data_IF_295139748923
#
_entry.id   IF_295139748923
#
_cell.length_a   1.000
_cell.length_b   1.000
_cell.length_c   1.000
_cell.angle_alpha   90.00
_cell.angle_beta   90.00
_cell.angle_gamma   90.00
#
_symmetry.space_group_name_H-M   'P 1'
#
loop_
_entity.id
_entity.type
_entity.pdbx_description
1 polymer ?
#
# COMPACT_ATOMS: atom_id res chain seq x y z
N UNK A 1 13.35 0.75 -13.84
CA UNK A 1 14.11 0.23 -13.08
C UNK A 1 15.92 0.30 -12.95
N UNK A 2 16.44 1.25 -11.68
CA UNK A 2 17.90 0.74 -11.53
C UNK A 2 18.81 -0.06 -10.38
N UNK A 3 19.59 -0.50 -10.92
CA UNK A 3 20.30 -1.28 -9.76
C UNK A 3 20.72 0.18 -8.91
N UNK A 4 21.05 -0.62 -7.53
CA UNK A 4 21.95 -0.28 -6.19
C UNK A 4 23.04 -0.34 -6.58
N UNK A 5 24.20 0.67 -5.61
CA UNK A 5 25.40 0.84 -5.02
C UNK A 5 26.02 1.47 -6.19
N UNK A 6 25.35 3.01 -6.87
CA UNK A 6 25.84 3.37 -7.94
C UNK A 6 25.61 5.42 -7.02
N UNK A 7 26.33 5.92 -7.78
CA UNK A 7 25.77 7.28 -7.70
C UNK A 7 25.40 7.78 -9.34
N UNK A 8 24.12 8.16 -8.96
CA UNK A 8 23.50 8.53 -10.61
C UNK A 8 23.21 10.13 -10.41
N UNK A 9 23.08 10.70 -11.57
CA UNK A 9 22.77 12.22 -11.94
C UNK A 9 20.84 11.69 -12.32
N UNK A 10 20.08 12.19 -11.37
CA UNK A 10 19.13 11.97 -11.64
C UNK A 10 18.44 13.61 -11.67
N UNK A 11 17.18 13.61 -12.52
CA UNK A 11 16.64 14.27 -13.78
C UNK A 11 15.69 15.05 -12.74
N UNK A 12 15.80 16.30 -12.40
CA UNK A 12 15.53 17.02 -11.23
C UNK A 12 14.80 18.52 -12.22
N UNK A 13 13.39 18.61 -12.73
CA UNK A 13 13.01 19.64 -12.82
C UNK A 13 12.20 20.42 -12.25
N UNK A 14 11.77 21.38 -12.21
CA UNK A 14 11.39 23.11 -11.00
C UNK A 14 10.19 22.13 -10.64
N UNK A 15 9.56 21.40 -11.79
CA UNK A 15 7.85 20.08 -11.57
C UNK A 15 8.05 19.46 -10.38
N UNK A 16 9.42 18.98 -10.71
CA UNK A 16 9.63 17.32 -10.54
C UNK A 16 10.60 17.19 -9.01
N UNK A 17 10.48 16.42 -8.00
CA UNK A 17 11.43 16.32 -6.92
C UNK A 17 12.18 14.70 -7.28
N UNK A 18 13.08 13.91 -7.27
CA UNK A 18 13.64 12.86 -7.88
C UNK A 18 13.29 11.70 -6.76
N UNK A 19 12.88 11.08 -6.83
CA UNK A 19 12.01 10.29 -5.67
C UNK A 19 12.14 8.59 -6.11
N UNK A 20 12.97 7.76 -5.43
CA UNK A 20 13.13 6.26 -5.98
C UNK A 20 12.26 5.57 -4.78
N UNK A 21 11.09 4.27 -5.01
CA UNK A 21 11.02 3.66 -4.54
C UNK A 21 12.09 2.07 -4.21
N UNK A 22 11.84 1.73 -3.25
CA UNK A 22 13.00 0.37 -3.40
C UNK A 22 12.16 -0.84 -3.57
N UNK A 23 12.99 -1.47 -4.12
CA UNK A 23 12.43 -2.70 -4.62
C UNK A 23 11.92 -3.82 -3.62
N UNK A 24 10.95 -4.32 -3.69
CA UNK A 24 10.00 -4.67 -2.51
C UNK A 24 9.09 -3.96 -1.91
N UNK A 25 9.03 -2.47 -1.94
CA UNK A 25 7.88 -2.13 -1.39
C UNK A 25 6.74 -2.22 -1.47
N UNK A 26 5.73 -2.34 -0.33
CA UNK A 26 4.32 -2.38 -0.56
C UNK A 26 3.95 -0.55 -0.17
N UNK A 27 3.12 -0.15 -0.74
CA UNK A 27 3.12 1.25 -0.59
C UNK A 27 1.52 1.26 -0.57
N UNK A 28 0.66 1.43 0.79
CA UNK A 28 -1.11 1.82 0.27
C UNK A 28 -1.37 3.26 0.05
N UNK A 29 -2.15 3.29 -0.77
CA UNK A 29 -2.25 5.07 -1.07
C UNK A 29 -3.83 4.92 -0.76
N UNK A 30 -4.18 5.64 -0.34
CA UNK A 30 -5.76 6.08 -0.43
C UNK A 30 -6.37 7.17 -1.49
N UNK A 31 -7.49 6.80 -1.58
CA UNK A 31 -8.41 7.73 -2.73
C UNK A 31 -7.95 9.37 -2.35
N UNK A 32 -7.82 9.92 -3.29
CA UNK A 32 -8.00 11.43 -3.14
C UNK A 32 -8.77 12.37 -1.84
N UNK A 33 -8.73 12.54 -0.73
CA UNK A 33 -9.50 13.61 -0.10
C UNK A 33 -8.64 14.87 0.27
N UNK A 34 -9.98 15.70 0.69
CA UNK A 34 -9.55 17.27 1.30
C UNK A 34 -8.80 17.14 2.96
N UNK A 35 -9.41 16.44 3.62
CA UNK A 35 -9.06 15.90 4.71
C UNK A 35 -8.60 14.67 5.04
N UNK A 36 -7.74 14.28 6.42
CA UNK A 36 -7.76 12.88 6.69
C UNK A 36 -9.64 12.26 7.25
N UNK A 37 -9.76 11.07 6.75
CA UNK A 37 -10.78 10.79 7.22
C UNK A 37 -12.39 11.05 6.62
N UNK A 38 -12.08 11.58 5.96
CA UNK A 38 -13.30 12.02 4.63
C UNK A 38 -13.66 11.06 4.54
N UNK A 39 -13.05 10.25 3.54
CA UNK A 39 -13.71 8.60 2.89
C UNK A 39 -13.07 7.11 3.73
N UNK A 40 -13.57 6.94 4.62
CA UNK A 40 -12.78 5.98 6.34
C UNK A 40 -13.10 4.72 5.09
N UNK A 41 -13.92 4.59 3.88
CA UNK A 41 -14.42 3.12 3.22
C UNK A 41 -13.64 3.47 2.18
N UNK A 42 -13.03 4.35 1.73
CA UNK A 42 -12.56 4.29 0.83
C UNK A 42 -10.97 3.18 -0.12
N UNK A 43 -11.37 3.14 -2.04
CA UNK A 43 -10.68 2.01 -1.97
C UNK A 43 -9.52 2.55 -1.74
N UNK A 44 -8.81 1.41 -0.93
CA UNK A 44 -7.05 1.75 -0.70
C UNK A 44 -6.00 0.55 -1.64
N UNK A 45 -5.61 1.70 -2.63
CA UNK A 45 -4.38 0.74 -3.41
C UNK A 45 -3.18 0.57 -3.18
N UNK A 46 -2.84 -0.63 -2.99
CA UNK A 46 -1.53 -1.40 -2.86
C UNK A 46 -0.86 -1.43 -3.81
N UNK A 47 0.48 -0.71 -4.21
CA UNK A 47 1.49 -0.72 -5.00
C UNK A 47 2.66 -1.61 -4.79
N UNK A 48 2.41 -2.67 -4.86
CA UNK A 48 3.80 -3.20 -5.25
C UNK A 48 4.93 -2.90 -6.40
N UNK A 49 5.93 -2.77 -5.65
CA UNK A 49 7.48 -2.49 -6.50
C UNK A 49 8.20 -4.06 -6.41
N UNK A 50 7.84 -4.98 -6.86
CA UNK A 50 8.87 -5.93 -7.56
C UNK A 50 9.89 -5.93 -7.29
N UNK A 51 11.18 -6.97 -7.29
CA UNK A 51 12.39 -7.47 -7.05
C UNK A 51 13.14 -7.85 -5.92
N UNK A 52 11.99 -7.76 -5.28
CA UNK A 52 12.27 -8.88 -3.66
C UNK A 52 11.31 -8.77 -2.96
N UNK A 53 10.96 -9.60 -1.71
CA UNK A 53 9.90 -9.78 -0.95
C UNK A 53 10.35 -8.61 -0.21
N UNK A 54 8.83 -8.74 0.08
CA UNK A 54 8.15 -7.18 0.72
C UNK A 54 7.48 -7.45 2.09
N UNK A 55 7.50 -6.37 3.13
CA UNK A 55 6.73 -6.50 4.06
C UNK A 55 6.39 -5.33 4.78
N UNK A 56 4.69 -4.66 4.31
CA UNK A 56 4.40 -3.61 5.57
C UNK A 56 3.18 -3.84 6.58
N UNK A 57 3.31 -3.17 7.70
CA UNK A 57 2.44 -2.94 8.52
C UNK A 57 1.16 -1.88 8.16
N UNK A 58 -0.02 -2.33 8.18
CA UNK A 58 -1.17 -1.08 7.84
C UNK A 58 -1.19 -0.70 9.03
N UNK A 59 -1.17 0.14 10.04
CA UNK A 59 -1.74 0.80 11.11
C UNK A 59 -2.48 1.54 10.98
N UNK A 60 -3.76 1.82 11.72
CA UNK A 60 -4.82 2.41 12.17
C UNK A 60 -5.61 2.28 13.39
N UNK A 61 -6.17 3.85 13.60
CA UNK A 61 -6.89 4.07 15.02
C UNK A 61 -7.83 5.17 14.60
N UNK A 62 -8.25 5.87 15.64
CA UNK A 62 -9.32 7.11 15.57
C UNK A 62 -8.75 8.11 14.66
N UNK A 63 -7.13 8.19 14.86
CA UNK A 63 -6.91 9.40 14.08
C UNK A 63 -7.09 10.79 15.12
N UNK A 64 -7.78 10.28 16.17
CA UNK A 64 -7.89 11.79 17.33
C UNK A 64 -7.76 10.73 19.28
N UNK A 65 -7.25 11.27 19.39
CA UNK A 65 -7.03 11.28 21.20
C UNK A 65 -5.63 10.37 21.64
N UNK A 66 -6.00 9.63 22.43
CA UNK A 66 -4.75 8.44 22.53
C UNK A 66 -5.33 7.22 23.55
N UNK A 67 -6.40 6.64 22.78
CA UNK A 67 -6.97 5.33 22.95
C UNK A 67 -5.99 3.98 22.29
N UNK A 68 -5.35 4.65 21.29
CA UNK A 68 -4.29 3.69 20.91
C UNK A 68 -3.17 3.47 22.19
N UNK A 69 -2.83 4.37 23.36
CA UNK A 69 -1.83 3.32 23.99
C UNK A 69 -2.97 2.59 24.80
N UNK A 70 -3.86 2.22 24.97
CA UNK A 70 -5.06 1.40 25.58
C UNK A 70 -5.43 0.03 24.42
N UNK A 71 -4.25 -0.32 23.76
CA UNK A 71 -4.59 -0.78 22.72
C UNK A 71 -5.94 -0.59 21.57
N UNK A 72 -6.49 0.35 21.28
CA UNK A 72 -7.63 0.98 20.72
C UNK A 72 -7.22 1.04 19.12
N UNK A 73 -6.31 -0.05 18.36
CA UNK A 73 -6.13 0.33 16.81
C UNK A 73 -6.05 -0.87 16.58
N UNK A 74 -5.86 -0.94 14.99
CA UNK A 74 -5.67 -1.84 14.64
C UNK A 74 -4.80 -2.28 13.50
N UNK A 75 -4.26 -3.44 13.04
CA UNK A 75 -2.98 -3.65 12.26
C UNK A 75 -3.50 -4.75 11.23
N UNK A 76 -3.13 -4.42 10.15
CA UNK A 76 -2.70 -5.37 8.86
C UNK A 76 -1.07 -5.88 8.17
N UNK A 77 -1.05 -6.77 8.30
CA UNK A 77 0.21 -7.34 7.93
C UNK A 77 0.08 -7.46 6.05
N UNK A 78 0.81 -6.92 5.74
CA UNK A 78 1.14 -7.45 3.58
C UNK A 78 2.17 -7.95 3.78
N UNK A 79 2.58 -8.68 2.93
CA UNK A 79 3.75 -9.42 2.41
C UNK A 79 3.57 -9.60 0.96
N UNK A 80 4.41 -9.60 0.48
CA UNK A 80 4.69 -9.58 -1.37
C UNK A 80 5.64 -10.57 -0.98
N UNK A 81 5.76 -11.72 -1.60
CA UNK A 81 6.65 -12.57 -2.30
C UNK A 81 6.76 -12.20 -3.57
N UNK A 82 8.15 -12.65 -4.24
CA UNK A 82 8.68 -12.22 -5.37
C UNK A 82 8.57 -13.18 -6.25
N UNK A 83 9.04 -14.48 -5.77
CA UNK A 83 9.46 -15.17 -6.51
C UNK A 83 8.28 -15.80 -7.00
N UNK A 84 7.21 -15.83 -6.13
CA UNK A 84 5.95 -16.49 -6.28
C UNK A 84 4.60 -15.55 -6.54
N UNK A 85 5.04 -14.45 -7.06
CA UNK A 85 4.09 -13.28 -7.53
C UNK A 85 2.92 -13.63 -5.94
N UNK A 86 2.86 -13.28 -5.24
CA UNK A 86 1.96 -13.97 -4.48
C UNK A 86 1.95 -12.33 -3.34
N UNK A 87 1.01 -12.34 -3.02
CA UNK A 87 0.74 -10.92 -2.45
C UNK A 87 -0.37 -11.65 -1.20
N UNK A 88 -0.14 -11.47 -0.12
CA UNK A 88 -0.17 -12.34 1.15
C UNK A 88 -0.94 -10.66 1.78
N UNK A 89 -2.31 -10.70 2.32
CA UNK A 89 -3.10 -9.76 3.24
C UNK A 89 -3.18 -10.61 4.10
N UNK A 90 -2.59 -10.16 5.60
CA UNK A 90 -2.64 -11.20 6.89
C UNK A 90 -3.89 -10.76 7.48
N UNK A 91 -4.42 -11.83 8.69
CA UNK A 91 -5.47 -11.69 9.42
C UNK A 91 -5.42 -10.06 10.15
N UNK A 92 -6.44 -9.53 10.16
CA UNK A 92 -6.49 -8.08 11.31
C UNK A 92 -6.20 -8.19 12.13
N UNK A 93 -5.48 -7.37 12.98
CA UNK A 93 -4.87 -7.89 14.70
C UNK A 93 -5.67 -6.44 15.10
N UNK A 94 -6.46 -6.34 16.60
CA UNK A 94 -7.01 -5.10 17.15
C UNK A 94 -7.94 -4.63 16.58
N UNK A 95 -8.70 -3.98 17.31
CA UNK A 95 -9.87 -2.98 16.97
C UNK A 95 -10.01 -1.84 17.44
N UNK A 96 -10.69 -0.42 17.24
CA UNK A 96 -10.81 0.93 17.24
C UNK A 96 -12.52 1.25 17.15
N UNK A 97 -12.91 2.05 17.90
CA UNK A 97 -14.33 2.15 17.85
C UNK A 97 -14.13 3.00 16.23
N UNK A 98 -15.57 3.25 15.74
CA UNK A 98 -15.53 3.44 13.72
C UNK A 98 -14.68 2.80 13.18
N UNK A 99 -13.92 1.70 13.31
CA UNK A 99 -12.87 1.14 12.35
C UNK A 99 -14.29 0.50 11.56
N UNK A 100 -13.62 0.17 10.03
CA UNK A 100 -14.32 -0.08 9.20
C UNK A 100 -14.31 -1.86 9.25
N UNK A 101 -15.46 -2.95 9.36
CA UNK A 101 -15.49 -4.14 9.39
C UNK A 101 -14.89 -4.66 8.08
N UNK A 102 -15.07 -4.14 6.64
CA UNK A 102 -14.68 -4.82 5.86
C UNK A 102 -13.58 -3.40 4.97
N UNK A 103 -12.45 -3.90 4.02
CA UNK A 103 -12.13 -2.90 3.40
C UNK A 103 -11.89 -3.30 1.85
N UNK A 104 -11.98 -2.64 0.63
CA UNK A 104 -11.27 -2.57 -0.91
C UNK A 104 -9.80 -2.60 -1.03
N UNK A 105 -9.12 -3.26 -1.46
CA UNK A 105 -7.85 -3.01 -1.89
C UNK A 105 -8.23 -3.37 -3.37
N UNK A 106 -7.17 -2.38 -3.95
CA UNK A 106 -6.78 -2.58 -5.37
C UNK A 106 -5.83 -2.72 -5.32
N UNK A 107 -5.08 -4.02 -5.68
CA UNK A 107 -3.69 -4.27 -5.81
C UNK A 107 -3.26 -3.84 -7.43
N UNK A 108 -2.01 -2.73 -7.60
CA UNK A 108 -1.21 -2.58 -8.20
C UNK A 108 0.11 -2.84 -8.60
N UNK A 109 0.70 -3.72 -9.44
CA UNK A 109 1.97 -4.16 -10.10
C UNK A 109 2.73 -3.01 -10.90
N UNK A 110 3.81 -2.56 -10.16
CA UNK A 110 4.56 -1.68 -11.14
C UNK A 110 5.85 -2.16 -11.80
N UNK A 111 5.96 -2.62 -12.75
CA UNK A 111 7.18 -3.24 -13.83
C UNK A 111 7.95 -2.11 -13.89
N UNK A 112 9.17 -2.66 -14.47
CA UNK A 112 10.36 -1.67 -14.87
C UNK A 112 10.42 -0.78 -15.63
N UNK A 113 9.36 -1.21 -17.01
CA UNK A 113 9.14 -0.48 -18.15
C UNK A 113 7.93 0.70 -18.08
N UNK A 114 7.55 0.90 -16.72
CA UNK A 114 6.51 1.66 -16.82
C UNK A 114 7.33 3.23 -16.03
N UNK A 115 7.48 4.66 -16.44
CA UNK A 115 8.41 4.92 -15.57
C UNK A 115 7.58 6.37 -15.07
N UNK A 116 6.73 6.34 -15.68
CA UNK A 116 5.28 7.29 -14.72
C UNK A 116 4.93 6.08 -14.23
N UNK A 117 4.49 7.00 -12.81
CA UNK A 117 3.11 6.59 -11.88
C UNK A 117 2.00 7.03 -13.09
N UNK A 118 1.23 6.57 -13.89
CA UNK A 118 0.29 7.00 -14.76
C UNK A 118 -0.74 7.50 -13.50
N UNK A 119 -0.97 8.71 -13.93
CA UNK A 119 -2.32 8.99 -13.88
C UNK A 119 -3.25 9.21 -14.12
N UNK A 120 -3.50 7.51 -14.03
CA UNK A 120 -4.65 7.22 -14.90
C UNK A 120 -5.41 6.28 -14.30
N UNK A 121 -6.70 5.50 -14.16
CA UNK A 121 -7.41 4.93 -13.75
C UNK A 121 -7.38 3.72 -13.99
N UNK A 122 -6.60 3.09 -15.52
CA UNK A 122 -6.46 2.02 -15.78
C UNK A 122 -4.98 0.82 -15.80
N UNK A 123 -4.84 0.65 -14.51
CA UNK A 123 -3.97 -0.27 -14.46
C UNK A 123 -4.86 -1.25 -14.32
N UNK A 124 -4.88 -2.73 -14.64
CA UNK A 124 -5.36 -4.31 -14.25
C UNK A 124 -5.64 -4.59 -13.00
N UNK A 125 -5.72 -3.95 -11.91
CA UNK A 125 -5.22 -3.91 -10.84
C UNK A 125 -6.55 -5.29 -10.58
N UNK A 126 -5.52 -6.20 -10.04
CA UNK A 126 -7.13 -6.96 -9.03
C UNK A 126 -7.65 -6.39 -7.87
N UNK A 127 -8.88 -6.16 -8.07
CA UNK A 127 -9.67 -5.52 -6.31
C UNK A 127 -10.07 -6.94 -5.83
N UNK A 128 -9.98 -6.81 -4.50
CA UNK A 128 -10.16 -7.69 -3.26
C UNK A 128 -11.00 -6.83 -2.49
N UNK A 129 -12.09 -7.49 -1.63
CA UNK A 129 -12.90 -7.31 -0.63
C UNK A 129 -12.06 -7.97 0.52
N UNK A 130 -12.10 -7.07 1.78
CA UNK A 130 -11.08 -7.47 2.60
C UNK A 130 -12.11 -7.77 3.89
N UNK A 131 -12.35 -9.28 4.99
CA UNK A 131 -13.20 -8.87 5.62
C UNK A 131 -12.20 -8.85 7.35
N UNK A 132 -11.27 -9.03 7.20
CA UNK A 132 -10.26 -8.75 8.53
C UNK A 132 -9.54 -10.39 8.56
N UNK A 133 -10.08 -11.20 7.81
CA UNK A 133 -9.36 -13.14 7.71
C UNK A 133 -8.20 -13.08 6.57
N UNK A 134 -7.47 -13.64 6.75
CA UNK A 134 -6.20 -13.62 6.31
C UNK A 134 -6.99 -14.20 4.48
N UNK A 135 -6.15 -13.33 3.67
CA UNK A 135 -6.27 -13.46 2.06
C UNK A 135 -5.31 -13.77 1.48
N UNK A 136 -4.42 -14.36 0.15
CA UNK A 136 -3.64 -14.95 -0.81
C UNK A 136 -4.22 -14.93 -1.75
N UNK A 137 -3.72 -13.66 -2.75
CA UNK A 137 -4.13 -13.63 -4.15
C UNK A 137 -2.62 -14.00 -5.16
N UNK A 138 -2.68 -14.13 -5.94
CA UNK A 138 -1.79 -14.65 -6.83
C UNK A 138 -2.03 -14.13 -8.23
N UNK A 139 -0.77 -12.83 -8.61
CA UNK A 139 -0.44 -11.85 -9.30
C UNK A 139 0.66 -11.97 -10.56
#
# INVERSE_FOLDING_TARGET
RLAGGQVISAAASIMAIPLFVRAGSIVPVAEPMQYVDEKPDGVMELHIYPGRDGTFLLYEDAGDGYDYEQGAFSTIELKWYDATQQLEIGERTGSYPGMQEQRTFRVVIHDAGQTELSQGTDRSGTTVTYQGKRLVIDL
#
